data_IF_067995858885
#
_entry.id   IF_067995858885
#
_cell.length_a   1.000
_cell.length_b   1.000
_cell.length_c   1.000
_cell.angle_alpha   90.00
_cell.angle_beta   90.00
_cell.angle_gamma   90.00
#
_symmetry.space_group_name_H-M   'P 1'
#
loop_
_entity.id
_entity.type
_entity.pdbx_description
1 polymer ?
#
# COMPACT_ATOMS: atom_id res chain seq x y z
N UNK A 1 6.42 1.74 31.82
CA UNK A 1 7.12 1.56 30.48
C UNK A 1 8.23 0.42 30.77
N UNK A 2 8.38 -0.34 29.35
CA UNK A 2 10.07 -1.19 29.73
C UNK A 2 10.38 -0.46 28.79
N UNK A 3 11.52 -0.12 29.42
CA UNK A 3 12.98 0.95 28.92
C UNK A 3 13.10 -0.10 27.54
N UNK A 4 13.17 0.20 26.47
CA UNK A 4 13.51 -0.63 25.77
C UNK A 4 14.90 -0.95 25.47
N UNK A 5 15.03 -2.08 25.67
CA UNK A 5 16.78 -2.92 25.66
C UNK A 5 18.24 -2.55 24.49
N UNK A 6 17.95 -1.90 23.93
CA UNK A 6 18.77 -1.37 23.00
C UNK A 6 18.97 0.21 23.00
N UNK A 7 18.44 0.53 24.26
CA UNK A 7 18.86 2.42 25.01
C UNK A 7 20.08 1.85 25.52
N UNK A 8 20.79 0.90 25.45
CA UNK A 8 22.20 0.51 26.69
C UNK A 8 23.50 1.13 26.41
N UNK A 9 23.79 2.41 26.72
CA UNK A 9 25.14 3.29 26.49
C UNK A 9 25.99 2.49 26.06
N UNK A 10 27.02 2.66 24.73
CA UNK A 10 27.84 2.19 24.35
C UNK A 10 27.10 1.22 23.23
N UNK A 11 26.27 1.04 22.97
CA UNK A 11 25.28 0.20 22.21
C UNK A 11 25.69 0.57 21.02
N UNK A 12 25.57 -0.39 19.38
CA UNK A 12 25.63 0.01 18.09
C UNK A 12 25.01 -1.13 17.57
N UNK A 13 23.53 -0.72 17.16
CA UNK A 13 23.28 -1.15 16.17
C UNK A 13 23.00 -0.97 13.98
N UNK A 14 23.82 -1.91 13.80
CA UNK A 14 23.84 -1.94 12.49
C UNK A 14 23.91 -3.24 11.42
N UNK A 15 24.16 -3.29 10.28
CA UNK A 15 24.09 -4.19 9.80
C UNK A 15 25.38 -4.36 9.53
N UNK A 16 25.31 -5.91 9.66
CA UNK A 16 26.57 -7.17 9.33
C UNK A 16 27.27 -6.98 10.44
N UNK A 17 27.59 -6.07 11.28
CA UNK A 17 28.34 -5.90 12.58
C UNK A 17 27.59 -5.14 14.03
N UNK A 18 26.60 -5.51 14.33
CA UNK A 18 25.98 -5.18 15.44
C UNK A 18 26.69 -5.66 16.53
N UNK A 19 26.28 -5.28 17.83
CA UNK A 19 26.77 -5.83 19.04
C UNK A 19 26.09 -6.08 19.65
N UNK A 20 24.71 -5.68 19.04
CA UNK A 20 22.90 -5.81 19.51
C UNK A 20 22.74 -7.47 20.05
N UNK A 21 21.79 -7.69 20.67
CA UNK A 21 21.37 -9.55 20.86
C UNK A 21 20.43 -9.06 20.38
N UNK A 22 19.59 -10.71 19.60
CA UNK A 22 18.00 -10.69 19.15
C UNK A 22 16.88 -10.10 19.77
N UNK A 23 17.05 -9.89 20.67
CA UNK A 23 16.21 -9.36 21.66
C UNK A 23 16.11 -7.58 21.31
N UNK A 24 17.41 -7.22 21.37
CA UNK A 24 17.63 -6.08 21.76
C UNK A 24 17.07 -5.50 19.80
N UNK A 25 17.41 -6.04 19.11
CA UNK A 25 17.04 -5.91 17.69
C UNK A 25 15.62 -6.28 17.52
N UNK A 26 14.52 -6.90 17.84
CA UNK A 26 13.21 -7.12 17.69
C UNK A 26 13.05 -5.91 18.45
N UNK A 27 13.14 -5.30 19.51
CA UNK A 27 12.79 -3.76 20.54
C UNK A 27 12.79 -2.71 19.44
N UNK A 28 13.98 -2.68 19.19
CA UNK A 28 14.16 -1.60 17.67
C UNK A 28 13.30 -1.71 16.85
N UNK A 29 12.89 -2.95 15.88
CA UNK A 29 12.15 -3.36 15.45
C UNK A 29 10.77 -3.37 15.64
N UNK A 30 10.14 -3.09 17.24
CA UNK A 30 9.04 -3.45 17.56
C UNK A 30 8.56 -1.75 17.57
N UNK A 31 9.86 -0.55 17.72
CA UNK A 31 9.67 0.68 18.23
C UNK A 31 9.87 1.43 16.55
N UNK A 32 10.53 0.86 15.75
CA UNK A 32 10.18 1.31 14.27
C UNK A 32 8.92 0.67 13.22
N UNK A 33 8.28 -0.12 13.76
CA UNK A 33 6.89 -0.41 13.06
C UNK A 33 6.18 0.44 13.87
N UNK A 34 5.96 0.71 15.15
CA UNK A 34 5.04 1.83 15.73
C UNK A 34 5.29 2.77 15.09
N UNK A 35 6.15 3.56 15.15
CA UNK A 35 6.91 5.03 14.47
C UNK A 35 6.20 4.69 12.65
N UNK A 36 6.17 3.74 12.42
CA UNK A 36 5.60 3.13 10.85
C UNK A 36 6.53 3.63 9.61
N UNK A 37 8.28 3.34 10.14
CA UNK A 37 9.13 3.28 9.48
C UNK A 37 9.78 1.91 9.04
N UNK A 38 9.42 1.05 9.73
CA UNK A 38 9.55 -0.54 9.11
C UNK A 38 8.36 -1.20 8.62
N UNK A 39 8.74 -1.61 7.15
CA UNK A 39 7.63 -2.37 5.96
C UNK A 39 7.31 -3.41 7.48
N UNK A 40 7.65 -4.32 7.66
CA UNK A 40 7.79 -5.75 8.36
C UNK A 40 8.54 -6.09 8.81
N UNK A 41 8.44 -7.24 9.81
CA UNK A 41 9.10 -8.30 10.46
C UNK A 41 9.90 -7.72 11.74
N UNK A 42 9.23 -8.67 12.75
CA UNK A 42 10.40 -8.58 13.93
C UNK A 42 10.62 -9.73 14.43
N UNK A 43 11.92 -9.72 13.51
CA UNK A 43 12.86 -11.26 13.61
C UNK A 43 13.85 -11.24 14.23
N UNK A 44 14.17 -9.98 14.67
CA UNK A 44 15.18 -9.66 15.32
C UNK A 44 16.80 -9.49 14.92
N UNK A 45 16.65 -10.21 13.10
CA UNK A 45 17.70 -9.32 12.00
C UNK A 45 17.53 -7.69 11.54
N UNK A 46 19.03 -7.81 12.40
CA UNK A 46 19.37 -6.45 11.45
C UNK A 46 20.07 -6.90 9.72
N UNK A 47 18.41 -6.73 9.05
CA UNK A 47 18.85 -6.92 7.73
C UNK A 47 18.49 -5.86 7.00
N UNK A 48 18.58 -5.97 5.38
CA UNK A 48 18.39 -4.69 4.51
C UNK A 48 17.12 -3.70 4.87
N UNK A 49 15.73 -4.48 5.52
CA UNK A 49 14.97 -4.07 6.00
C UNK A 49 14.79 -3.35 7.04
N UNK A 50 15.30 -3.57 7.87
CA UNK A 50 16.01 -2.96 9.35
C UNK A 50 16.59 -1.50 9.13
N UNK A 51 17.62 -2.05 8.29
CA UNK A 51 18.64 -0.50 8.05
C UNK A 51 17.83 0.37 7.17
N UNK A 52 16.93 0.34 5.63
CA UNK A 52 16.17 1.10 5.46
C UNK A 52 15.21 1.79 6.51
N UNK A 53 14.53 1.04 7.11
CA UNK A 53 13.60 1.71 8.20
C UNK A 53 14.49 2.88 8.79
N UNK A 54 16.00 2.50 9.58
CA UNK A 54 16.51 3.29 10.36
C UNK A 54 17.54 4.41 9.34
N UNK A 55 17.27 4.18 8.18
CA UNK A 55 17.96 5.21 7.25
C UNK A 55 16.81 6.73 7.11
N UNK A 56 15.18 5.71 6.78
CA UNK A 56 14.10 6.78 6.26
C UNK A 56 13.99 7.14 7.70
N UNK A 57 13.91 6.79 8.98
CA UNK A 57 13.84 7.55 10.00
C UNK A 57 15.03 8.96 10.53
N UNK A 58 16.29 8.23 10.00
CA UNK A 58 17.36 9.64 10.30
C UNK A 58 17.10 10.47 9.03
N UNK A 59 16.28 10.15 7.59
CA UNK A 59 16.15 11.20 6.87
C UNK A 59 14.97 12.30 7.29
N UNK A 60 14.10 11.40 8.01
CA UNK A 60 13.07 12.69 8.04
C UNK A 60 13.29 13.63 8.98
N UNK A 61 14.27 12.74 10.83
CA UNK A 61 15.07 13.89 11.77
C UNK A 61 15.37 14.87 10.97
N UNK A 62 16.17 14.87 9.78
CA UNK A 62 17.33 15.80 9.14
C UNK A 62 16.03 16.35 8.26
N UNK A 63 14.90 16.41 7.70
CA UNK A 63 14.42 16.51 6.50
C UNK A 63 12.44 17.25 6.95
N UNK A 64 12.01 16.07 7.43
CA UNK A 64 10.45 16.52 7.75
C UNK A 64 9.56 17.60 8.83
N UNK A 65 9.88 18.46 7.79
CA UNK A 65 8.89 19.98 8.77
C UNK A 65 7.34 19.56 9.10
N UNK A 66 6.83 18.03 9.09
CA UNK A 66 5.46 17.48 9.42
C UNK A 66 4.31 18.49 7.73
N UNK A 67 4.93 18.52 6.78
CA UNK A 67 4.45 18.93 5.33
C UNK A 67 4.08 17.92 5.16
N UNK A 68 3.14 18.28 4.23
CA UNK A 68 2.53 17.60 3.50
C UNK A 68 2.91 17.45 1.51
N UNK A 69 3.31 16.68 0.66
CA UNK A 69 3.93 16.81 -0.48
C UNK A 69 2.41 16.37 -1.51
N UNK A 70 1.51 16.80 -0.79
CA UNK A 70 -0.24 16.09 -1.61
C UNK A 70 -1.34 17.25 -0.62
N UNK A 71 -2.49 16.68 -0.70
CA UNK A 71 -3.73 17.42 0.03
C UNK A 71 -4.28 17.07 0.63
N UNK A 72 -3.63 16.15 1.41
CA UNK A 72 -4.11 15.11 2.92
C UNK A 72 -3.51 15.57 3.72
N UNK A 73 -3.17 16.92 3.55
CA UNK A 73 -3.19 18.02 5.31
C UNK A 73 -1.34 17.52 5.80
N UNK A 74 -1.36 19.05 6.67
CA UNK A 74 0.18 18.79 7.13
C UNK A 74 -0.17 17.21 8.65
N UNK A 75 1.21 17.20 8.68
CA UNK A 75 1.23 15.67 10.29
C UNK A 75 1.16 16.36 11.46
N UNK A 76 0.69 15.62 12.42
CA UNK A 76 0.85 16.80 13.62
C UNK A 76 1.75 16.88 14.43
N UNK A 77 2.73 16.66 14.06
CA UNK A 77 4.58 16.79 14.65
C UNK A 77 5.07 16.68 13.05
N UNK A 78 6.42 17.65 13.31
CA UNK A 78 7.51 17.86 12.49
C UNK A 78 8.28 16.67 12.89
N UNK A 79 8.99 15.75 12.44
CA UNK A 79 9.72 14.64 12.47
C UNK A 79 11.18 15.27 13.46
N UNK A 80 11.67 16.32 12.26
CA UNK A 80 12.67 17.22 12.72
C UNK A 80 12.70 17.92 14.03
N UNK A 81 11.55 18.03 14.16
CA UNK A 81 11.44 18.01 16.23
C UNK A 81 12.43 17.38 17.13
N UNK A 82 12.51 16.27 16.93
CA UNK A 82 12.72 15.20 17.44
C UNK A 82 14.23 14.99 17.38
N UNK A 83 14.87 15.46 16.42
CA UNK A 83 16.00 15.31 15.62
C UNK A 83 16.86 16.22 16.87
N UNK A 84 16.72 17.29 17.59
CA UNK A 84 17.32 18.34 18.40
C UNK A 84 18.91 18.35 18.25
N UNK A 85 19.53 18.17 17.64
CA UNK A 85 21.01 18.21 17.27
C UNK A 85 21.68 16.93 17.18
N UNK A 86 20.67 15.49 17.51
CA UNK A 86 21.68 14.17 18.05
C UNK A 86 22.00 13.61 16.83
N UNK A 87 21.08 13.71 15.65
CA UNK A 87 21.26 13.15 14.28
C UNK A 87 21.60 14.33 13.32
N UNK A 88 22.93 13.78 12.95
CA UNK A 88 23.82 14.31 11.95
C UNK A 88 23.80 13.90 10.46
N UNK A 89 23.59 12.38 10.15
CA UNK A 89 23.88 11.79 8.70
C UNK A 89 23.03 11.02 8.87
N UNK A 90 22.55 10.73 7.60
CA UNK A 90 21.71 9.06 6.98
C UNK A 90 23.10 7.94 6.70
N UNK A 91 23.45 7.22 8.10
CA UNK A 91 24.01 5.94 7.59
C UNK A 91 23.48 4.40 8.38
N UNK A 92 22.58 4.75 8.81
CA UNK A 92 21.46 3.18 8.68
C UNK A 92 22.44 2.77 10.10
N UNK A 93 22.98 3.93 11.34
CA UNK A 93 23.55 2.85 12.36
C UNK A 93 22.31 3.77 13.08
N UNK A 94 22.35 2.89 14.60
CA UNK A 94 21.16 3.34 15.76
C UNK A 94 22.46 3.41 16.76
N UNK A 95 22.73 4.45 17.28
CA UNK A 95 23.63 4.90 18.49
C UNK A 95 22.58 5.27 19.60
N UNK A 96 23.53 5.58 20.60
CA UNK A 96 22.62 6.19 21.37
C UNK A 96 21.69 7.71 21.16
N UNK A 97 22.19 8.47 20.52
CA UNK A 97 21.92 9.51 20.21
C UNK A 97 20.26 9.68 19.08
N UNK A 98 20.01 8.45 18.46
CA UNK A 98 19.24 8.05 17.43
C UNK A 98 17.86 7.48 18.36
N UNK A 99 18.74 6.57 19.07
CA UNK A 99 18.10 5.64 20.19
C UNK A 99 17.08 6.54 20.98
N UNK A 100 17.67 7.93 21.53
CA UNK A 100 17.18 9.04 22.36
C UNK A 100 16.03 9.55 21.58
N UNK A 101 16.51 10.10 20.63
CA UNK A 101 15.14 10.03 19.13
C UNK A 101 13.85 9.60 19.00
N UNK A 102 14.32 7.77 19.01
CA UNK A 102 13.24 7.23 18.81
C UNK A 102 12.42 6.96 20.19
N UNK A 103 12.93 7.08 21.77
CA UNK A 103 12.29 7.32 22.81
C UNK A 103 11.26 8.46 22.75
N UNK A 104 12.05 9.88 22.69
CA UNK A 104 11.35 10.87 22.58
C UNK A 104 10.06 10.96 21.95
N UNK A 105 10.19 10.28 20.73
CA UNK A 105 8.70 9.91 19.47
C UNK A 105 7.85 9.23 20.10
N UNK A 106 8.40 8.21 20.80
CA UNK A 106 7.43 6.93 21.40
C UNK A 106 6.73 7.89 22.68
N UNK A 107 7.50 8.67 23.62
CA UNK A 107 6.76 9.06 25.02
C UNK A 107 5.63 10.57 24.49
N UNK A 108 5.84 10.85 22.92
CA UNK A 108 4.94 12.08 22.65
C UNK A 108 3.55 11.15 22.51
N UNK A 109 2.39 12.43 23.17
CA UNK A 109 1.15 11.66 23.24
C UNK A 109 0.60 12.28 21.64
N UNK A 110 1.52 13.26 21.29
CA UNK A 110 1.05 13.58 20.05
C UNK A 110 1.41 13.11 18.40
N UNK A 111 2.35 11.96 18.84
CA UNK A 111 3.17 11.29 17.63
C UNK A 111 1.76 9.90 17.60
N UNK A 112 1.22 10.12 16.67
CA UNK A 112 0.44 8.78 16.70
C UNK A 112 1.06 7.67 16.37
N UNK A 113 0.96 6.79 17.21
CA UNK A 113 1.23 4.88 16.76
C UNK A 113 0.95 4.22 15.93
N UNK A 114 1.20 3.82 15.23
CA UNK A 114 0.80 2.43 14.20
C UNK A 114 -0.65 1.27 15.14
N UNK A 115 -1.61 1.14 14.68
CA UNK A 115 -2.31 -0.16 15.63
C UNK A 115 -1.68 -1.68 15.06
N UNK A 116 -1.89 -2.27 16.33
CA UNK A 116 -1.65 -3.55 16.07
C UNK A 116 -2.41 -4.44 16.57
N UNK A 117 -2.67 -5.70 16.64
CA UNK A 117 -3.74 -6.93 16.75
C UNK A 117 -2.67 -7.87 17.95
N UNK A 118 -3.77 -7.95 19.40
CA UNK A 118 -3.24 -8.68 20.13
C UNK A 118 -3.27 -10.02 19.14
N UNK A 119 -4.91 -10.33 18.57
CA UNK A 119 -5.19 -11.96 17.79
C UNK A 119 -5.18 -11.55 16.29
N UNK A 120 -3.91 -11.02 15.38
CA UNK A 120 -3.94 -10.63 13.97
C UNK A 120 -5.13 -11.80 13.05
N UNK A 121 -4.92 -13.09 13.79
CA UNK A 121 -5.46 -13.90 12.60
C UNK A 121 -7.09 -14.03 13.25
N UNK A 122 -7.37 -13.40 14.32
CA UNK A 122 -9.04 -13.69 14.40
C UNK A 122 -9.82 -12.04 13.73
N UNK A 123 -8.90 -10.82 14.19
CA UNK A 123 -8.63 -9.75 13.96
C UNK A 123 -9.09 -9.54 11.90
N UNK A 124 -8.07 -10.15 10.92
CA UNK A 124 -8.33 -10.86 9.70
C UNK A 124 -8.95 -11.50 9.13
N UNK A 125 -9.33 -12.62 10.05
CA UNK A 125 -10.79 -13.08 10.22
C UNK A 125 -12.02 -12.86 9.82
N UNK A 126 -12.13 -11.70 10.88
CA UNK A 126 -13.26 -10.86 11.04
C UNK A 126 -13.80 -10.01 9.97
N UNK A 127 -12.25 -9.32 8.97
CA UNK A 127 -12.14 -8.12 7.95
C UNK A 127 -12.93 -9.06 7.32
N UNK A 128 -12.29 -10.03 6.61
CA UNK A 128 -12.63 -10.92 5.77
C UNK A 128 -14.21 -11.14 5.63
N UNK A 129 -14.89 -11.70 7.03
CA UNK A 129 -16.11 -11.88 7.35
C UNK A 129 -16.71 -10.58 6.57
N UNK A 130 -16.64 -9.12 7.08
CA UNK A 130 -16.94 -8.23 6.86
C UNK A 130 -17.26 -7.79 4.79
N UNK A 131 -15.83 -8.23 4.55
CA UNK A 131 -15.44 -7.86 3.09
C UNK A 131 -16.41 -9.07 2.27
N UNK A 132 -16.87 -10.19 2.80
CA UNK A 132 -17.78 -11.26 2.13
C UNK A 132 -19.38 -10.25 2.27
N UNK A 133 -19.69 -10.07 3.41
CA UNK A 133 -20.93 -9.65 3.74
C UNK A 133 -21.28 -8.42 2.95
N UNK A 134 -20.29 -7.58 2.90
CA UNK A 134 -20.48 -6.39 2.06
C UNK A 134 -21.30 -6.41 0.55
N UNK A 135 -22.28 -5.29 0.75
CA UNK A 135 -23.05 -5.52 -0.48
C UNK A 135 -22.60 -3.78 -1.20
N UNK A 136 -22.38 -3.66 -2.20
CA UNK A 136 -22.13 -2.00 -2.78
C UNK A 136 -22.96 -1.82 -4.09
N UNK A 137 -23.62 -0.65 -4.40
CA UNK A 137 -24.64 -0.32 -5.92
C UNK A 137 -23.15 0.25 -6.46
N UNK A 138 -22.73 1.12 -6.07
CA UNK A 138 -21.36 2.25 -6.29
C UNK A 138 -20.39 1.75 -6.81
N UNK A 139 -19.68 0.30 -6.18
CA UNK A 139 -18.24 -0.19 -6.82
C UNK A 139 -18.55 -1.77 -7.02
N UNK A 140 -18.02 -2.28 -8.04
CA UNK A 140 -17.70 -3.87 -7.87
C UNK A 140 -16.86 -4.62 -6.56
N UNK A 141 -17.43 -5.10 -5.54
CA UNK A 141 -16.89 -5.76 -4.33
C UNK A 141 -15.69 -6.44 -5.00
N UNK A 142 -16.15 -7.65 -5.95
CA UNK A 142 -14.87 -8.48 -6.59
C UNK A 142 -13.78 -7.94 -7.11
N UNK A 143 -14.10 -6.68 -7.31
CA UNK A 143 -13.00 -5.90 -7.95
C UNK A 143 -11.89 -5.72 -7.11
N UNK A 144 -12.55 -4.85 -6.02
CA UNK A 144 -11.71 -4.70 -4.97
C UNK A 144 -11.13 -5.87 -4.00
N UNK A 145 -11.94 -6.66 -3.93
CA UNK A 145 -11.14 -8.11 -3.58
C UNK A 145 -10.09 -8.16 -4.04
N UNK A 146 -9.95 -8.70 -5.34
CA UNK A 146 -8.98 -8.85 -6.43
C UNK A 146 -8.12 -7.87 -6.28
N UNK A 147 -8.17 -6.42 -5.99
CA UNK A 147 -6.87 -5.32 -5.33
C UNK A 147 -6.78 -5.45 -3.92
N UNK A 148 -7.40 -5.47 -3.41
CA UNK A 148 -6.93 -5.98 -1.81
C UNK A 148 -6.00 -7.29 -1.41
N UNK A 149 -6.41 -8.38 -2.07
CA UNK A 149 -5.59 -9.39 -2.53
C UNK A 149 -3.90 -9.40 -3.11
N UNK A 150 -3.97 -8.09 -4.44
CA UNK A 150 -2.65 -7.43 -4.46
C UNK A 150 -2.31 -7.13 -3.77
N UNK A 151 -2.46 -6.27 -3.08
CA UNK A 151 -2.17 -4.47 -2.20
C UNK A 151 -1.26 -5.54 -0.76
N UNK A 152 -2.41 -6.50 -0.56
CA UNK A 152 -2.17 -6.63 1.09
C UNK A 152 -2.60 -8.59 1.63
N UNK A 153 -2.58 -8.79 0.32
CA UNK A 153 -3.02 -10.68 0.45
C UNK A 153 -4.31 -10.59 1.29
N UNK A 154 -5.14 -9.40 1.02
CA UNK A 154 -6.04 -9.61 2.02
C UNK A 154 -5.97 -10.05 3.37
N UNK A 155 -4.98 -9.05 3.84
CA UNK A 155 -4.86 -8.66 5.31
C UNK A 155 -5.22 -7.49 5.62
N UNK A 156 -5.49 -6.99 6.96
CA UNK A 156 -5.38 -5.95 7.78
C UNK A 156 -4.55 -5.55 8.52
N UNK A 157 -3.74 -6.79 9.63
CA UNK A 157 -3.01 -6.96 9.89
C UNK A 157 -1.63 -8.00 9.64
N UNK A 158 -0.44 -7.91 9.94
CA UNK A 158 0.51 -8.80 10.10
C UNK A 158 0.17 -9.89 10.81
N UNK A 159 0.52 -11.49 10.76
CA UNK A 159 0.39 -12.30 11.36
C UNK A 159 1.43 -13.05 11.67
N UNK A 160 1.97 -13.08 12.99
CA UNK A 160 3.22 -13.81 13.51
C UNK A 160 3.35 -15.04 13.19
N UNK A 161 4.83 -15.36 12.76
CA UNK A 161 5.28 -16.83 12.18
C UNK A 161 6.73 -16.89 12.40
N UNK A 162 6.95 -18.44 13.11
CA UNK A 162 7.88 -18.16 14.01
C UNK A 162 8.71 -17.49 14.56
N UNK A 163 9.85 -17.17 14.16
CA UNK A 163 10.41 -15.90 14.88
C UNK A 163 10.26 -14.72 14.84
N UNK A 164 9.11 -14.31 13.59
CA UNK A 164 8.60 -13.56 13.84
C UNK A 164 7.73 -12.89 14.40
N UNK A 165 7.26 -11.71 14.94
CA UNK A 165 6.39 -11.56 16.24
C UNK A 165 5.62 -10.23 15.72
N UNK A 166 5.74 -9.93 14.10
CA UNK A 166 4.74 -8.30 13.69
C UNK A 166 3.56 -8.49 13.55
N UNK A 167 2.50 -8.06 14.36
CA UNK A 167 1.44 -7.88 14.44
C UNK A 167 0.79 -6.95 14.04
N UNK A 168 1.76 -5.66 13.78
CA UNK A 168 0.97 -4.18 13.00
C UNK A 168 0.26 -4.53 12.44
N UNK A 169 -0.29 -3.36 11.78
CA UNK A 169 -1.14 -2.99 10.64
C UNK A 169 -0.28 -3.55 9.41
N UNK A 170 -1.24 -3.54 8.22
CA UNK A 170 -0.12 -4.18 6.75
C UNK A 170 -0.06 -2.91 6.32
N UNK A 171 1.58 -2.55 6.58
CA UNK A 171 1.61 -0.97 5.78
C UNK A 171 2.66 -1.18 4.21
N UNK A 172 2.07 -0.24 3.64
CA UNK A 172 2.43 0.05 1.89
C UNK A 172 3.69 1.14 2.47
N UNK A 173 4.89 1.13 1.19
CA UNK A 173 5.99 2.17 1.20
C UNK A 173 6.08 2.38 -0.02
N UNK A 174 5.74 3.68 -0.51
CA UNK A 174 6.60 4.22 -1.58
C UNK A 174 8.03 4.63 -1.37
N UNK A 175 8.85 4.34 -2.27
CA UNK A 175 10.73 4.84 -2.16
C UNK A 175 10.94 5.56 -3.27
N UNK A 176 9.89 5.66 -4.16
CA UNK A 176 10.20 6.41 -5.34
C UNK A 176 11.14 7.89 -4.93
N UNK A 177 11.94 7.88 -4.73
CA UNK A 177 12.51 9.71 -4.63
C UNK A 177 13.78 9.40 -5.05
N UNK A 178 14.46 10.35 -5.95
CA UNK A 178 16.12 10.30 -6.06
C UNK A 178 17.14 10.23 -5.36
N UNK A 179 16.79 10.63 -3.75
CA UNK A 179 17.41 9.68 -2.86
C UNK A 179 17.32 8.50 -2.37
N UNK A 180 18.15 7.77 -2.00
CA UNK A 180 17.77 6.52 -1.07
C UNK A 180 17.26 6.54 -0.20
N UNK A 181 16.29 5.58 0.12
CA UNK A 181 15.79 5.15 1.72
C UNK A 181 14.46 6.45 2.15
N UNK A 182 14.32 7.46 1.27
CA UNK A 182 13.01 8.05 1.36
C UNK A 182 12.11 7.43 1.40
N UNK A 183 11.04 7.81 2.09
CA UNK A 183 9.41 7.18 2.19
C UNK A 183 8.71 7.98 1.64
N UNK A 184 8.60 8.39 0.68
CA UNK A 184 7.43 9.61 0.06
C UNK A 184 5.93 9.27 -0.02
N UNK A 185 5.54 7.99 0.37
CA UNK A 185 4.05 7.97 1.05
C UNK A 185 4.05 6.15 1.45
N UNK A 186 2.87 6.88 2.52
CA UNK A 186 2.71 5.69 3.17
C UNK A 186 1.02 4.87 2.63
N UNK A 187 0.88 3.64 2.44
CA UNK A 187 -0.86 2.94 2.44
C UNK A 187 -1.01 1.91 3.75
N UNK A 188 -2.04 1.84 4.10
CA UNK A 188 -2.73 1.46 5.49
C UNK A 188 -3.61 0.29 5.64
N UNK A 189 -3.51 -0.71 6.10
CA UNK A 189 -4.57 -1.86 5.79
C UNK A 189 -4.56 -2.38 4.73
N UNK A 190 -6.12 -3.40 5.26
CA UNK A 190 -6.55 -3.97 3.51
C UNK A 190 -6.30 -3.16 2.35
N UNK A 191 -7.09 -2.44 2.71
CA UNK A 191 -7.19 -1.26 0.83
C UNK A 191 -5.92 -0.37 0.95
N UNK A 192 -4.99 -0.49 1.79
CA UNK A 192 -3.74 0.32 1.61
C UNK A 192 -3.98 1.84 0.98
N UNK A 193 -5.07 2.42 1.87
CA UNK A 193 -5.24 4.16 1.86
C UNK A 193 -3.94 4.67 1.85
N UNK A 194 -3.50 5.77 0.80
CA UNK A 194 -2.09 6.43 0.98
C UNK A 194 -1.98 7.58 1.26
N UNK A 195 -1.36 7.88 2.59
CA UNK A 195 -1.23 9.17 2.80
C UNK A 195 0.40 9.85 2.50
N UNK A 196 0.59 10.59 2.23
CA UNK A 196 1.57 11.40 1.87
C UNK A 196 2.67 12.32 2.71
N UNK A 197 1.63 12.42 3.70
CA UNK A 197 2.21 12.97 5.27
C UNK A 197 2.68 11.64 6.36
N UNK A 198 3.00 12.35 6.97
CA UNK A 198 3.77 11.31 7.92
C UNK A 198 4.53 12.13 9.32
N UNK A 199 4.15 11.85 10.38
CA UNK A 199 3.30 10.82 10.92
C UNK A 199 1.59 10.88 10.39
N UNK A 200 0.77 9.60 10.15
CA UNK A 200 -1.00 10.14 9.88
C UNK A 200 -1.16 10.72 11.56
N UNK A 201 -2.50 11.64 10.90
CA UNK A 201 -3.48 12.39 12.38
C UNK A 201 -4.18 11.25 13.13
N UNK A 202 -4.04 11.61 14.55
CA UNK A 202 -5.11 10.87 15.15
C UNK A 202 -6.54 10.25 14.68
N UNK A 203 -6.96 11.17 13.95
CA UNK A 203 -8.50 11.00 13.32
C UNK A 203 -8.31 9.75 12.25
N UNK A 204 -7.38 10.03 11.66
CA UNK A 204 -6.72 9.13 10.31
C UNK A 204 -6.07 7.43 10.61
N UNK A 205 -5.64 7.73 11.71
CA UNK A 205 -5.82 6.40 12.49
C UNK A 205 -6.77 5.91 13.07
N UNK A 206 -7.78 6.61 13.82
CA UNK A 206 -8.98 5.97 14.33
C UNK A 206 -10.05 5.71 12.88
N UNK A 207 -10.06 6.46 11.91
CA UNK A 207 -11.25 6.52 10.76
C UNK A 207 -11.02 5.56 9.83
N UNK A 208 -9.86 5.41 9.65
CA UNK A 208 -9.58 4.03 9.24
C UNK A 208 -8.07 3.31 9.23
N UNK A 209 -7.65 3.35 10.04
CA UNK A 209 -6.85 2.21 10.09
C UNK A 209 -6.95 1.34 11.33
N UNK A 210 -8.03 1.93 12.36
CA UNK A 210 -8.89 0.90 13.53
C UNK A 210 -10.01 1.01 12.63
N UNK A 211 -10.75 1.60 12.27
CA UNK A 211 -11.94 1.15 11.19
C UNK A 211 -12.03 0.81 10.40
N UNK A 212 -12.04 -1.01 10.43
CA UNK A 212 -11.77 -1.50 8.45
C UNK A 212 -13.10 -0.94 7.96
N UNK A 213 -13.86 -0.51 8.38
CA UNK A 213 -15.33 0.08 7.32
C UNK A 213 -14.66 1.54 6.99
N UNK A 214 -13.97 2.73 7.74
CA UNK A 214 -13.63 3.57 6.76
C UNK A 214 -12.73 3.29 5.83
N UNK A 215 -11.64 2.19 6.50
CA UNK A 215 -10.56 1.41 5.47
C UNK A 215 -10.97 1.32 3.79
N UNK A 216 -12.67 0.64 4.25
CA UNK A 216 -13.35 -0.13 3.19
C UNK A 216 -13.96 1.42 2.07
N UNK A 217 -14.45 1.52 2.85
CA UNK A 217 -15.07 3.64 2.21
C UNK A 217 -14.24 3.80 1.49
N UNK A 218 -13.06 4.12 2.04
CA UNK A 218 -11.77 4.98 1.17
C UNK A 218 -11.51 4.05 -0.08
N UNK A 219 -11.26 2.92 0.01
CA UNK A 219 -11.10 1.65 -0.97
C UNK A 219 -12.26 2.63 -2.19
N UNK A 220 -13.43 2.35 -1.49
CA UNK A 220 -14.88 2.33 -2.46
C UNK A 220 -14.63 3.78 -3.11
N UNK A 221 -14.62 4.41 -2.58
CA UNK A 221 -14.48 5.97 -2.86
C UNK A 221 -13.41 6.17 -3.98
N UNK A 222 -12.37 5.74 -3.76
CA UNK A 222 -11.12 5.35 -4.69
C UNK A 222 -11.33 4.95 -5.89
N UNK A 223 -11.85 3.56 -6.11
CA UNK A 223 -12.73 3.37 -7.21
C UNK A 223 -13.20 3.22 -8.00
N UNK A 224 -14.38 4.05 -7.24
CA UNK A 224 -15.59 5.17 -8.05
C UNK A 224 -15.08 5.91 -8.18
N UNK A 225 -14.20 7.48 -7.86
CA UNK A 225 -13.67 8.35 -8.39
C UNK A 225 -13.02 8.00 -10.08
N UNK A 226 -11.66 6.61 -10.23
CA UNK A 226 -11.12 6.08 -11.22
C UNK A 226 -12.40 5.70 -12.04
N UNK A 227 -13.40 5.91 -11.53
CA UNK A 227 -14.84 4.84 -12.65
C UNK A 227 -15.16 6.24 -13.34
N UNK A 228 -15.68 7.05 -12.36
CA UNK A 228 -16.36 8.51 -12.83
C UNK A 228 -15.24 9.37 -13.46
N UNK A 229 -14.47 9.63 -13.27
CA UNK A 229 -13.48 10.87 -13.65
C UNK A 229 -12.45 10.54 -14.76
N UNK A 230 -11.55 8.74 -14.54
CA UNK A 230 -10.36 8.76 -15.33
C UNK A 230 -11.10 7.93 -16.62
N UNK A 231 -12.04 6.88 -16.80
CA UNK A 231 -12.91 6.00 -18.19
C UNK A 231 -13.15 6.85 -19.16
N UNK A 232 -13.97 7.98 -18.82
CA UNK A 232 -14.21 8.68 -19.93
C UNK A 232 -13.79 10.56 -19.68
N UNK A 233 -12.85 10.58 -18.75
CA UNK A 233 -12.51 11.56 -18.49
C UNK A 233 -11.22 12.29 -19.60
N UNK A 234 -10.73 13.91 -18.94
CA UNK A 234 -10.44 14.88 -20.06
C UNK A 234 -9.01 13.87 -20.49
N UNK A 235 -8.45 14.26 -21.98
CA UNK A 235 -6.91 13.90 -22.33
C UNK A 235 -5.38 14.14 -21.34
N UNK A 236 -4.80 13.08 -21.64
CA UNK A 236 -3.84 13.35 -21.01
C UNK A 236 -3.70 12.08 -19.69
N UNK A 237 -3.31 11.68 -18.90
CA UNK A 237 -3.07 10.85 -18.09
C UNK A 237 -3.93 10.93 -17.06
N UNK A 238 -5.31 11.42 -17.05
CA UNK A 238 -6.49 11.61 -16.77
C UNK A 238 -7.65 10.79 -17.64
N UNK A 239 -7.33 10.20 -18.79
CA UNK A 239 -8.51 9.40 -19.16
C UNK A 239 -7.80 8.12 -19.85
N UNK A 240 -8.74 7.04 -20.00
CA UNK A 240 -8.57 5.35 -20.50
C UNK A 240 -8.47 5.29 -21.87
N UNK A 241 -7.14 6.04 -22.35
CA UNK A 241 -6.91 5.85 -24.08
C UNK A 241 -6.99 4.74 -24.32
N UNK A 242 -6.70 3.30 -23.37
CA UNK A 242 -6.57 1.87 -24.15
C UNK A 242 -8.19 1.73 -23.98
N UNK A 243 -9.14 2.45 -23.34
CA UNK A 243 -10.41 2.23 -23.85
C UNK A 243 -10.93 2.63 -25.25
N UNK A 244 -10.23 3.55 -25.11
CA UNK A 244 -10.98 3.93 -26.73
C UNK A 244 -10.39 2.87 -27.91
N UNK A 245 -9.15 2.94 -27.68
CA UNK A 245 -8.32 2.15 -28.87
C UNK A 245 -9.09 0.66 -28.39
N UNK A 246 -9.78 -0.01 -27.51
CA UNK A 246 -9.94 -1.20 -27.85
C UNK A 246 -11.43 -0.70 -28.58
N UNK A 247 -12.25 0.08 -28.66
CA UNK A 247 -13.39 0.24 -29.19
C UNK A 247 -14.47 1.15 -28.92
N UNK A 248 -14.21 1.06 -27.44
CA UNK A 248 -15.35 2.05 -26.74
C UNK A 248 -15.36 3.27 -26.53
N UNK A 249 -16.28 3.68 -27.50
CA UNK A 249 -16.16 5.38 -27.58
C UNK A 249 -17.30 6.25 -27.06
N UNK A 250 -18.23 5.23 -26.44
CA UNK A 250 -19.27 5.53 -25.92
C UNK A 250 -19.08 6.95 -24.88
N UNK A 251 -19.48 7.95 -24.73
CA UNK A 251 -19.43 8.93 -23.70
C UNK A 251 -20.41 7.71 -21.86
N UNK A 252 -21.03 7.26 -21.96
CA UNK A 252 -21.47 6.82 -20.40
C UNK A 252 -20.58 5.58 -20.38
N UNK A 253 -19.81 5.34 -19.43
CA UNK A 253 -19.01 4.18 -19.39
C UNK A 253 -20.25 2.75 -18.78
N UNK A 254 -19.69 1.65 -19.19
CA UNK A 254 -20.24 0.70 -19.15
C UNK A 254 -20.24 0.03 -17.61
N UNK A 255 -21.79 -0.07 -16.59
CA UNK A 255 -21.64 -0.31 -15.15
C UNK A 255 -21.19 -1.63 -15.39
N UNK A 256 -22.63 -2.72 -15.80
CA UNK A 256 -22.77 -4.03 -15.32
C UNK A 256 -23.34 -4.64 -16.72
N UNK A 257 -23.47 -5.31 -16.98
CA UNK A 257 -23.98 -6.31 -18.25
C UNK A 257 -25.69 -6.93 -17.28
N UNK A 258 -25.71 -7.09 -15.71
CA UNK A 258 -26.92 -7.22 -15.23
C UNK A 258 -27.50 -5.95 -15.30
N UNK A 259 -28.71 -5.74 -14.86
CA UNK A 259 -29.72 -4.78 -14.29
C UNK A 259 -29.35 -4.44 -13.02
N UNK A 260 -29.92 -3.45 -12.26
CA UNK A 260 -29.52 -3.10 -11.40
C UNK A 260 -30.59 -4.06 -9.83
N UNK A 261 -31.45 -4.12 -10.28
CA UNK A 261 -32.18 -5.77 -9.60
C UNK A 261 -31.70 -6.57 -9.88
N UNK A 262 -31.31 -7.05 -10.67
CA UNK A 262 -30.24 -8.67 -11.09
C UNK A 262 -29.06 -9.10 -9.31
N UNK A 263 -29.39 -9.94 -8.58
CA UNK A 263 -28.67 -10.31 -7.65
C UNK A 263 -27.22 -10.22 -7.87
N UNK A 264 -27.02 -10.50 -9.25
CA UNK A 264 -25.33 -10.26 -9.98
C UNK A 264 -24.64 -9.20 -10.17
N UNK A 265 -25.71 -7.85 -10.36
CA UNK A 265 -25.49 -6.47 -10.64
C UNK A 265 -24.15 -6.05 -9.60
N UNK A 266 -22.91 -5.79 -10.15
CA UNK A 266 -21.49 -5.70 -9.48
C UNK A 266 -21.07 -6.67 -8.54
N UNK A 267 -22.00 -7.97 -8.32
CA UNK A 267 -21.52 -8.76 -7.47
C UNK A 267 -20.73 -10.34 -8.49
N UNK A 268 -21.20 -10.35 -9.22
CA UNK A 268 -20.54 -11.52 -10.50
C UNK A 268 -19.46 -11.57 -11.32
N UNK A 269 -18.46 -10.72 -10.92
CA UNK A 269 -17.75 -9.87 -11.88
C UNK A 269 -16.75 -11.24 -11.68
N UNK A 270 -16.52 -12.59 -11.39
CA UNK A 270 -15.49 -13.72 -11.22
C UNK A 270 -15.81 -14.22 -12.59
N UNK A 271 -17.20 -14.38 -12.67
CA UNK A 271 -17.89 -15.24 -14.09
C UNK A 271 -17.93 -14.46 -15.49
N UNK A 272 -17.51 -13.14 -15.46
CA UNK A 272 -17.83 -12.45 -16.26
C UNK A 272 -15.93 -12.45 -16.85
N UNK A 273 -15.30 -12.33 -15.63
CA UNK A 273 -13.58 -12.52 -15.89
C UNK A 273 -13.10 -13.87 -16.27
N UNK A 274 -13.87 -15.09 -16.40
CA UNK A 274 -13.49 -16.15 -16.17
C UNK A 274 -14.35 -16.26 -18.39
N UNK A 275 -15.26 -15.60 -18.58
CA UNK A 275 -15.55 -15.91 -19.49
C UNK A 275 -15.37 -15.43 -20.70
N UNK A 276 -14.26 -14.37 -20.64
CA UNK A 276 -13.32 -13.49 -21.09
C UNK A 276 -12.44 -14.50 -22.23
N UNK A 277 -11.99 -14.24 -23.52
CA UNK A 277 -10.85 -14.35 -23.73
C UNK A 277 -9.37 -13.90 -22.79
N UNK A 278 -8.70 -14.96 -22.79
CA UNK A 278 -7.16 -14.66 -22.30
C UNK A 278 -6.11 -14.35 -22.96
N UNK A 279 -5.35 -13.63 -22.86
CA UNK A 279 -4.13 -13.37 -23.66
C UNK A 279 -2.34 -13.54 -22.51
N UNK A 280 -1.50 -13.59 -23.81
CA UNK A 280 -0.41 -13.80 -22.89
C UNK A 280 0.08 -12.65 -23.30
N UNK A 281 1.01 -11.87 -22.44
CA UNK A 281 1.53 -10.24 -21.98
C UNK A 281 3.06 -10.78 -21.76
N UNK A 282 4.04 -10.87 -22.98
CA UNK A 282 5.04 -10.52 -22.64
C UNK A 282 6.00 -9.43 -23.07
N UNK A 283 6.86 -9.42 -21.89
CA UNK A 283 7.82 -7.87 -21.73
C UNK A 283 8.31 -7.92 -23.05
N UNK A 284 8.77 -6.34 -23.06
CA UNK A 284 9.21 -5.92 -24.54
C UNK A 284 8.56 -6.10 -25.72
N UNK A 285 7.48 -6.64 -25.47
CA UNK A 285 6.60 -7.54 -26.84
C UNK A 285 4.79 -7.05 -26.79
N UNK A 286 4.47 -7.12 -26.14
CA UNK A 286 3.01 -6.82 -26.05
C UNK A 286 2.72 -5.13 -25.99
N UNK A 287 2.39 -4.54 -26.70
CA UNK A 287 1.79 -3.24 -26.24
C UNK A 287 0.79 -3.07 -25.48
N UNK A 288 0.65 -2.08 -24.84
CA UNK A 288 -0.86 -2.04 -23.97
C UNK A 288 -1.82 -1.85 -24.27
N UNK A 289 -2.22 -1.59 -25.85
CA UNK A 289 -3.27 -1.48 -26.74
C UNK A 289 -2.41 -2.10 -27.82
N UNK A 290 -4.20 -1.73 -28.92
CA UNK A 290 -3.78 -1.93 -30.40
C UNK A 290 -3.29 -0.51 -30.35
N UNK A 291 -2.25 -0.17 -31.15
CA UNK A 291 -1.75 1.31 -31.67
C UNK A 291 -0.56 1.67 -30.81
N UNK A 292 -0.80 1.26 -29.48
CA UNK A 292 0.52 1.99 -28.46
C UNK A 292 1.47 2.12 -28.65
N UNK A 293 2.75 2.95 -28.63
CA UNK A 293 4.08 2.54 -29.01
C UNK A 293 4.65 2.24 -27.72
N UNK A 294 4.28 2.29 -26.78
CA UNK A 294 4.48 1.79 -25.44
C UNK A 294 4.09 0.70 -25.22
N UNK A 295 5.00 -0.30 -24.47
CA UNK A 295 4.82 -1.69 -24.31
C UNK A 295 5.16 -2.24 -22.71
N UNK A 296 4.26 -3.20 -22.89
CA UNK A 296 4.95 -4.11 -21.18
C UNK A 296 6.42 -4.17 -21.26
N UNK A 297 6.48 -4.00 -19.73
CA UNK A 297 8.11 -3.86 -19.58
C UNK A 297 8.52 -4.35 -18.24
N UNK A 298 9.22 -5.12 -17.92
CA UNK A 298 9.60 -5.26 -16.35
C UNK A 298 10.06 -3.97 -15.61
N UNK A 299 9.96 -3.79 -14.45
CA UNK A 299 10.15 -2.64 -13.75
C UNK A 299 10.16 -2.75 -12.60
N UNK A 300 11.65 -1.83 -11.33
CA UNK A 300 11.52 -2.29 -10.13
C UNK A 300 10.34 -2.82 -9.05
N UNK A 301 8.94 -2.92 -9.88
CA UNK A 301 7.73 -3.42 -8.95
C UNK A 301 6.99 -4.59 -9.61
N UNK A 302 7.20 -4.85 -10.83
CA UNK A 302 6.42 -5.36 -11.46
C UNK A 302 7.65 -6.52 -12.51
N UNK A 303 7.17 -8.20 -13.10
CA UNK A 303 7.69 -8.59 -14.10
C UNK A 303 7.53 -8.57 -15.33
N UNK A 304 6.69 -7.95 -15.73
CA UNK A 304 6.30 -6.98 -17.20
C UNK A 304 5.71 -8.52 -18.19
N UNK A 305 5.88 -9.63 -17.72
CA UNK A 305 5.29 -10.94 -18.38
C UNK A 305 3.97 -11.77 -16.90
N UNK A 306 2.96 -11.62 -18.06
CA UNK A 306 2.18 -12.59 -17.56
C UNK A 306 1.38 -13.50 -18.62
N UNK A 307 1.00 -14.90 -17.81
CA UNK A 307 0.03 -15.73 -18.57
C UNK A 307 -1.08 -15.12 -17.95
N UNK A 308 -2.31 -16.35 -19.15
CA UNK A 308 -3.40 -16.32 -19.30
C UNK A 308 -4.27 -15.40 -18.45
N UNK A 309 -4.03 -13.72 -18.86
CA UNK A 309 -4.86 -12.45 -18.09
C UNK A 309 -5.93 -12.18 -19.22
N UNK A 310 -7.36 -12.00 -18.65
CA UNK A 310 -8.27 -11.82 -19.44
C UNK A 310 -8.52 -10.56 -19.89
N UNK A 311 -8.82 -10.59 -21.26
CA UNK A 311 -8.78 -9.57 -22.13
C UNK A 311 -9.80 -8.47 -21.66
N UNK A 312 -9.05 -7.53 -20.93
CA UNK A 312 -10.23 -6.22 -20.62
C UNK A 312 -11.19 -5.89 -21.71
N UNK A 313 -11.10 -6.06 -23.21
CA UNK A 313 -12.16 -4.96 -24.05
C UNK A 313 -12.77 -6.06 -24.07
N UNK A 314 -12.70 -7.08 -23.72
CA UNK A 314 -13.49 -8.39 -23.63
C UNK A 314 -14.49 -8.46 -22.35
N UNK A 315 -14.34 -7.61 -21.75
CA UNK A 315 -15.64 -7.53 -20.24
C UNK A 315 -16.57 -7.26 -20.61
N UNK A 316 -18.16 -7.59 -20.27
CA UNK A 316 -18.68 -6.49 -20.48
C UNK A 316 -19.18 -5.04 -19.64
N UNK A 317 -18.45 -4.85 -19.12
CA UNK A 317 -18.21 -3.77 -18.22
C UNK A 317 -16.78 -2.68 -18.09
N UNK A 318 -16.53 -1.18 -17.51
CA UNK A 318 -15.44 -0.47 -17.94
C UNK A 318 -14.73 -0.64 -16.88
N UNK A 319 -15.20 -1.27 -15.77
CA UNK A 319 -14.17 -1.68 -13.95
C UNK A 319 -12.91 -2.22 -14.36
N UNK A 320 -12.56 -2.72 -15.63
CA UNK A 320 -10.95 -3.51 -15.94
C UNK A 320 -10.55 -1.81 -16.12
N UNK A 321 -10.53 -1.03 -16.73
CA UNK A 321 -10.07 0.57 -17.01
C UNK A 321 -10.14 1.56 -16.05
N UNK A 322 -11.39 1.40 -15.05
CA UNK A 322 -10.68 2.72 -13.81
C UNK A 322 -9.55 1.79 -12.82
N UNK A 323 -9.84 0.76 -12.56
CA UNK A 323 -8.57 -0.04 -12.05
C UNK A 323 -7.11 0.07 -12.21
N UNK A 324 -7.41 0.49 -13.89
CA UNK A 324 -5.90 0.20 -14.48
C UNK A 324 -5.08 1.61 -13.43
N UNK A 325 -6.19 2.53 -13.02
CA UNK A 325 -5.55 3.81 -12.57
C UNK A 325 -5.16 3.76 -10.27
N UNK A 326 -6.07 2.43 -10.43
CA UNK A 326 -6.14 2.50 -8.94
C UNK A 326 -4.78 2.40 -8.41
N UNK A 327 -3.80 2.09 -9.03
CA UNK A 327 -2.54 2.04 -7.87
C UNK A 327 -1.34 2.17 -9.37
N UNK A 328 -0.75 3.61 -9.31
CA UNK A 328 0.25 3.35 -10.52
C UNK A 328 0.33 4.12 -11.72
N UNK A 329 1.27 4.43 -12.35
CA UNK A 329 1.10 5.03 -13.83
C UNK A 329 2.01 4.55 -14.65
N UNK A 330 1.90 5.02 -15.68
CA UNK A 330 2.66 4.55 -17.52
C UNK A 330 2.37 2.86 -17.65
N UNK A 331 3.50 2.52 -17.37
CA UNK A 331 3.78 0.80 -17.62
C UNK A 331 3.32 0.13 -15.91
N UNK A 332 3.76 0.69 -14.97
CA UNK A 332 3.34 -0.06 -13.92
C UNK A 332 1.73 -0.23 -13.56
N UNK A 333 1.05 0.75 -14.00
CA UNK A 333 -0.70 0.89 -14.08
C UNK A 333 -0.83 -0.38 -14.58
N UNK A 334 -0.10 -0.30 -16.16
CA UNK A 334 -0.83 -1.63 -17.12
C UNK A 334 -0.48 -3.14 -16.37
N UNK A 335 0.32 -3.30 -16.23
CA UNK A 335 1.28 -4.54 -15.13
C UNK A 335 0.27 -4.49 -13.86
N UNK A 336 -0.30 -3.65 -12.91
CA UNK A 336 -1.22 -3.84 -11.92
C UNK A 336 -2.66 -4.31 -12.32
N UNK A 337 -2.90 -4.06 -13.44
CA UNK A 337 -4.45 -4.44 -14.17
C UNK A 337 -4.36 -5.67 -14.48
N UNK A 338 -3.07 -6.78 -15.46
CA UNK A 338 -3.04 -7.49 -15.58
C UNK A 338 -3.13 -8.36 -14.40
N UNK A 339 -1.88 -7.95 -13.23
CA UNK A 339 -2.13 -8.70 -12.16
C UNK A 339 -3.42 -8.77 -11.40
N UNK A 340 -4.47 -7.85 -11.15
CA UNK A 340 -5.59 -8.06 -10.57
C UNK A 340 -6.91 -8.46 -11.55
N UNK A 341 -6.40 -8.39 -12.74
CA UNK A 341 -7.48 -9.14 -13.29
C UNK A 341 -7.35 -10.73 -13.73
N UNK A 342 -6.08 -10.91 -13.66
CA UNK A 342 -5.70 -12.37 -12.56
C UNK A 342 -6.18 -12.84 -12.06
N UNK A 343 -6.32 -12.11 -10.74
CA UNK A 343 -6.70 -12.65 -8.95
C UNK A 343 -8.36 -12.65 -9.20
N UNK A 344 -9.11 -11.57 -10.03
CA UNK A 344 -10.39 -11.32 -10.05
C UNK A 344 -11.05 -12.77 -10.97
N UNK A 345 -10.31 -12.93 -11.23
CA UNK A 345 -10.62 -14.38 -12.45
C UNK A 345 -10.64 -15.80 -11.41
N UNK A 346 -9.70 -15.76 -10.58
CA UNK A 346 -9.14 -16.48 -9.48
C UNK A 346 -10.01 -16.63 -7.78
N UNK A 347 -10.74 -15.23 -7.63
CA UNK A 347 -11.49 -15.38 -6.64
C UNK A 347 -12.79 -16.13 -5.82
#
# INVERSE_FOLDING_TARGET
>A
MSTSSYKKPGLVLKRSSSSASKIQIKDLQRDLRQLGYLYRWIDGGFGLGTERAVKALQYDLLNNMGQSTRMDGEAPVAIADYNRGRVTDVNGIVDQNLAQCISDMLDDTEYPKLPFAENPQEANREVIQQLNSLRSSQVPIPFLKAIFKQESNLKHFYVPRSADEDSYIVVGMDINAGEKHIITSRGYGLGQFTLFHHPPAKKEIENFMVDIQGNISKAITELKDKFENFVTGPPGGRRADDRFADGRTQQKPLICKYDENDSRFLTDCKSCAQSVNKQQIVADKTSFYKGSKNKFQKTKYHEGSYENVPVRKDFPCDWPYAMRRYNGSGVNSYNYQARVLKRLAKL
#
